data_IF_038468593844
#
_entry.id   IF_038468593844
#
_cell.length_a   1.000
_cell.length_b   1.000
_cell.length_c   1.000
_cell.angle_alpha   90.00
_cell.angle_beta   90.00
_cell.angle_gamma   90.00
#
_symmetry.space_group_name_H-M   'P 1'
#
loop_
_entity.id
_entity.type
_entity.pdbx_description
1 polymer ?
#
# COMPACT_ATOMS: atom_id res chain seq x y z
N UNK A 1 -17.48 -11.49 9.05
CA UNK A 1 -17.07 -11.43 8.16
C UNK A 1 -15.98 -9.91 7.69
N UNK A 2 -14.87 -10.13 7.01
CA UNK A 2 -14.10 -8.63 6.98
C UNK A 2 -13.63 -7.62 7.90
N UNK A 3 -14.03 -6.34 7.87
CA UNK A 3 -14.36 -5.52 8.84
C UNK A 3 -14.67 -6.62 10.27
N UNK A 4 -15.70 -7.06 10.07
CA UNK A 4 -16.21 -7.62 11.79
C UNK A 4 -15.23 -8.63 11.99
N UNK A 5 -14.57 -9.57 10.55
CA UNK A 5 -13.78 -10.48 11.70
C UNK A 5 -12.33 -9.88 12.03
N UNK A 6 -11.85 -8.94 11.62
CA UNK A 6 -10.48 -8.05 12.21
C UNK A 6 -11.16 -7.93 13.87
N UNK A 7 -12.31 -7.48 13.68
CA UNK A 7 -12.53 -6.73 14.89
C UNK A 7 -12.63 -7.83 15.91
N UNK A 8 -13.09 -9.08 15.78
CA UNK A 8 -12.85 -9.72 16.55
C UNK A 8 -12.05 -10.58 17.27
N UNK A 9 -10.67 -10.31 16.14
CA UNK A 9 -9.81 -10.98 16.51
C UNK A 9 -9.33 -10.48 17.39
N UNK A 10 -9.04 -9.20 16.75
CA UNK A 10 -8.46 -7.66 17.64
C UNK A 10 -8.83 -7.99 19.48
N UNK A 11 -10.80 -8.09 19.55
CA UNK A 11 -10.72 -8.37 21.10
C UNK A 11 -10.41 -9.77 21.58
N UNK A 12 -10.61 -10.91 21.26
CA UNK A 12 -9.87 -11.98 20.94
C UNK A 12 -8.52 -12.24 21.90
N UNK A 13 -7.82 -11.46 20.97
CA UNK A 13 -6.31 -11.17 21.25
C UNK A 13 -5.66 -9.84 22.14
N UNK A 14 -6.57 -8.61 22.42
CA UNK A 14 -6.20 -8.05 23.36
C UNK A 14 -7.07 -8.45 24.77
N UNK A 15 -8.35 -9.19 24.61
CA UNK A 15 -8.88 -8.90 25.92
C UNK A 15 -9.15 -10.49 25.96
N UNK A 16 -8.63 -11.23 26.47
CA UNK A 16 -8.72 -12.97 26.51
C UNK A 16 -9.83 -13.34 27.61
N UNK A 17 -10.70 -13.80 27.39
CA UNK A 17 -11.88 -14.39 27.94
C UNK A 17 -12.99 -13.84 28.72
N UNK A 18 -12.99 -12.62 27.54
CA UNK A 18 -13.94 -11.48 27.14
C UNK A 18 -15.01 -12.38 26.32
N UNK A 19 -14.84 -13.33 25.23
CA UNK A 19 -15.55 -13.98 24.28
C UNK A 19 -15.45 -15.55 24.54
N UNK A 20 -15.82 -16.49 24.24
CA UNK A 20 -16.56 -17.88 25.00
C UNK A 20 -15.62 -18.14 23.62
N UNK A 21 -15.57 -17.74 22.52
CA UNK A 21 -15.28 -18.51 20.74
C UNK A 21 -15.32 -16.98 19.73
N UNK A 22 -15.06 -17.59 18.65
CA UNK A 22 -15.35 -16.82 17.78
C UNK A 22 -15.26 -17.20 16.20
N UNK A 23 -16.37 -16.65 15.51
CA UNK A 23 -15.94 -17.32 13.99
C UNK A 23 -16.09 -16.61 13.15
N UNK A 24 -14.52 -16.43 12.66
CA UNK A 24 -14.23 -15.82 11.50
C UNK A 24 -14.48 -15.95 9.87
N UNK A 25 -14.47 -15.03 9.15
CA UNK A 25 -14.47 -15.51 7.30
C UNK A 25 -14.29 -14.18 6.85
N UNK A 26 -13.41 -14.28 5.40
CA UNK A 26 -12.62 -12.99 5.07
C UNK A 26 -11.87 -12.60 5.79
N UNK A 27 -10.93 -13.29 6.60
CA UNK A 27 -10.29 -12.64 7.38
C UNK A 27 -8.65 -12.01 6.52
N UNK A 28 -8.76 -11.09 7.61
CA UNK A 28 -7.29 -10.33 7.59
C UNK A 28 -6.68 -9.34 8.58
N UNK A 29 -6.67 -10.27 8.81
CA UNK A 29 -5.53 -9.82 10.67
C UNK A 29 -4.83 -9.01 10.39
N UNK A 30 -3.93 -8.74 9.35
CA UNK A 30 -2.89 -7.71 9.19
C UNK A 30 -3.30 -6.88 8.11
N UNK A 31 -4.56 -6.48 8.49
CA UNK A 31 -4.95 -5.14 7.54
C UNK A 31 -3.59 -3.85 7.50
N UNK A 32 -2.77 -3.89 8.02
CA UNK A 32 -2.16 -2.58 7.66
C UNK A 32 -1.37 -2.73 6.58
N UNK A 33 -0.77 -4.33 6.89
CA UNK A 33 0.14 -4.86 5.46
C UNK A 33 -0.61 -4.94 4.52
N UNK A 34 -1.42 -6.31 4.84
CA UNK A 34 -1.81 -6.47 3.58
C UNK A 34 -2.49 -5.35 2.34
N UNK A 35 -3.36 -4.87 3.42
CA UNK A 35 -4.85 -4.11 2.55
C UNK A 35 -3.78 -2.86 2.30
N UNK A 36 -2.58 -2.38 2.45
CA UNK A 36 -1.77 -1.28 2.31
C UNK A 36 -0.80 -1.88 1.03
N UNK A 37 -0.38 -3.00 1.42
CA UNK A 37 0.69 -3.40 0.14
C UNK A 37 -0.01 -3.71 -0.99
N UNK A 38 -1.41 -4.36 -1.19
CA UNK A 38 -1.82 -5.06 -2.64
C UNK A 38 -2.75 -2.90 -2.94
N UNK A 39 -3.31 -2.89 -2.25
CA UNK A 39 -3.80 -0.94 -2.65
C UNK A 39 -3.34 -0.05 -2.21
N UNK A 40 -2.43 0.87 -1.72
CA UNK A 40 -2.28 1.80 -1.49
C UNK A 40 -0.37 2.02 -2.14
N UNK A 41 -0.43 0.86 -2.72
CA UNK A 41 1.18 0.23 -2.68
C UNK A 41 1.39 -0.03 -3.96
N UNK A 42 1.48 -1.65 -3.83
CA UNK A 42 0.77 -2.26 -5.33
C UNK A 42 0.23 -1.75 -6.65
N UNK A 43 -0.92 -1.75 -5.92
CA UNK A 43 -2.15 -0.99 -7.19
C UNK A 43 -1.26 0.50 -7.66
N UNK A 44 -1.27 0.98 -6.33
CA UNK A 44 -1.00 2.43 -7.12
C UNK A 44 -0.09 2.46 -7.95
N UNK A 45 1.39 1.47 -7.58
CA UNK A 45 2.50 1.67 -8.49
C UNK A 45 2.46 1.62 -10.16
N UNK A 46 1.75 0.08 -9.99
CA UNK A 46 1.24 -0.19 -11.37
C UNK A 46 0.12 0.76 -12.19
N UNK A 47 -0.77 1.17 -11.21
CA UNK A 47 -1.85 2.28 -12.50
C UNK A 47 -1.21 3.36 -12.56
N UNK A 48 0.08 4.34 -11.61
CA UNK A 48 0.88 5.27 -12.34
C UNK A 48 1.84 4.95 -12.98
N UNK A 49 2.26 3.49 -13.01
CA UNK A 49 3.13 3.13 -14.39
C UNK A 49 2.28 3.28 -15.78
N UNK A 50 1.10 2.70 -15.96
CA UNK A 50 -0.26 2.46 -16.88
C UNK A 50 -0.26 4.19 -17.74
N UNK A 51 0.01 4.72 -16.49
CA UNK A 51 -0.77 5.96 -17.02
C UNK A 51 0.23 6.81 -17.42
N UNK A 52 1.73 6.37 -17.21
CA UNK A 52 3.21 6.94 -17.91
C UNK A 52 3.55 6.62 -18.72
N UNK A 53 3.16 5.18 -18.69
CA UNK A 53 3.74 4.38 -19.74
C UNK A 53 3.70 5.04 -21.64
N UNK A 54 4.67 4.63 -22.48
CA UNK A 54 4.45 5.35 -23.83
C UNK A 54 4.42 3.90 -24.89
N UNK A 55 4.20 2.99 -23.81
CA UNK A 55 3.82 1.66 -24.65
C UNK A 55 1.99 1.52 -24.32
N UNK A 56 1.96 0.70 -25.22
CA UNK A 56 0.19 0.59 -25.29
C UNK A 56 -0.11 -0.78 -24.57
N UNK A 57 -0.96 -0.43 -23.69
CA UNK A 57 -1.55 -1.85 -23.00
C UNK A 57 -3.08 -1.95 -23.10
N UNK A 58 -3.65 -3.08 -23.37
CA UNK A 58 -4.75 -3.06 -23.33
C UNK A 58 -5.35 -3.11 -21.96
N UNK A 59 -6.77 -3.38 -21.61
CA UNK A 59 -6.84 -3.84 -20.57
C UNK A 59 -6.68 -5.00 -19.65
N UNK A 60 -6.91 -5.81 -20.66
CA UNK A 60 -6.66 -6.98 -20.57
C UNK A 60 -5.16 -7.78 -19.99
N UNK A 61 -4.16 -6.78 -20.76
CA UNK A 61 -2.94 -6.77 -20.13
C UNK A 61 -2.34 -6.34 -18.65
N UNK A 62 -3.50 -5.32 -18.52
CA UNK A 62 -3.52 -4.46 -17.22
C UNK A 62 -3.83 -5.33 -16.04
N UNK A 63 -4.92 -5.79 -16.64
CA UNK A 63 -5.60 -7.68 -15.50
C UNK A 63 -4.82 -8.19 -15.27
N UNK A 64 -3.78 -8.82 -16.34
CA UNK A 64 -2.87 -9.96 -16.01
C UNK A 64 -2.01 -9.23 -15.29
N UNK A 65 -1.66 -8.13 -15.38
CA UNK A 65 -0.06 -7.56 -15.00
C UNK A 65 -0.79 -7.12 -13.26
N UNK A 66 -1.58 -6.50 -13.07
CA UNK A 66 -1.86 -6.55 -11.71
C UNK A 66 -2.66 -7.31 -11.00
N UNK A 67 -3.12 -8.72 -11.55
CA UNK A 67 -4.06 -9.82 -10.79
C UNK A 67 -5.68 -8.87 -10.10
N UNK A 68 -5.72 -7.98 -10.35
CA UNK A 68 -7.08 -7.24 -9.97
C UNK A 68 -8.39 -7.60 -10.91
N UNK A 69 -9.44 -7.73 -10.90
CA UNK A 69 -10.65 -8.17 -11.27
C UNK A 69 -10.93 -7.48 -12.96
N UNK A 70 -10.60 -6.39 -12.87
CA UNK A 70 -10.97 -5.53 -13.87
C UNK A 70 -9.96 -4.58 -13.86
N UNK A 71 -9.83 -3.50 -14.65
CA UNK A 71 -9.04 -2.59 -15.13
C UNK A 71 -9.41 -1.24 -14.36
N UNK A 72 -10.74 -1.16 -14.27
CA UNK A 72 -11.47 0.23 -13.74
C UNK A 72 -10.72 -0.16 -12.16
N UNK A 73 -11.26 -1.59 -11.50
CA UNK A 73 -10.72 -1.80 -9.80
C UNK A 73 -9.50 -1.34 -9.78
N UNK A 74 -8.27 -1.65 -11.18
CA UNK A 74 -6.89 -0.98 -10.69
C UNK A 74 -7.21 0.83 -10.92
N UNK A 75 -7.57 1.45 -11.08
CA UNK A 75 -7.75 2.75 -11.38
C UNK A 75 -8.53 2.97 -9.56
N UNK A 76 -9.59 2.61 -9.37
CA UNK A 76 -10.34 2.71 -8.55
C UNK A 76 -8.78 2.83 -6.63
N UNK A 77 -8.24 1.38 -7.10
CA UNK A 77 -7.52 1.47 -5.88
C UNK A 77 -6.07 1.68 -6.20
N UNK A 78 -5.71 2.21 -7.37
CA UNK A 78 -4.68 3.35 -7.00
C UNK A 78 -4.36 4.56 -7.06
N UNK A 79 -5.86 5.15 -7.18
CA UNK A 79 -6.30 6.40 -6.18
C UNK A 79 -6.41 6.61 -4.96
N UNK A 80 -5.90 5.19 -4.24
CA UNK A 80 -5.83 5.56 -2.52
C UNK A 80 -4.35 5.58 -1.93
N UNK A 81 -4.06 7.06 -1.93
CA UNK A 81 -2.88 7.34 -1.25
C UNK A 81 -3.18 7.20 0.25
N UNK A 82 -4.52 7.30 0.35
CA UNK A 82 -5.07 7.84 2.00
C UNK A 82 -4.78 6.89 2.81
N UNK A 83 -3.82 5.76 2.93
CA UNK A 83 -3.51 4.62 4.13
C UNK A 83 -2.37 5.15 4.22
N UNK A 84 -1.07 5.26 2.97
CA UNK A 84 0.04 5.54 3.56
C UNK A 84 0.82 7.59 3.49
N UNK A 85 -0.48 8.42 3.03
CA UNK A 85 -0.54 9.73 3.00
C UNK A 85 -0.31 10.24 4.32
N UNK A 86 0.70 10.36 5.05
CA UNK A 86 1.11 11.18 6.12
C UNK A 86 0.08 12.44 6.93
N UNK A 87 -0.61 13.13 5.67
CA UNK A 87 -1.48 14.60 5.88
C UNK A 87 -3.14 14.17 5.68
N UNK A 88 -3.30 12.34 5.53
CA UNK A 88 -4.63 11.51 5.85
C UNK A 88 -5.27 11.79 7.21
N UNK A 89 -5.07 12.69 7.94
CA UNK A 89 -5.67 13.06 9.06
C UNK A 89 -7.04 13.23 9.55
N UNK A 90 -7.60 12.10 10.35
CA UNK A 90 -8.96 12.25 10.98
C UNK A 90 -9.45 14.00 11.40
N UNK A 91 -10.60 13.91 11.40
CA UNK A 91 -10.80 15.22 11.42
C UNK A 91 -11.11 16.11 13.28
N UNK A 92 -11.40 14.33 13.76
CA UNK A 92 -10.84 15.04 15.63
C UNK A 92 -9.55 15.60 15.39
N UNK A 93 -8.33 15.40 15.09
CA UNK A 93 -7.30 16.22 15.23
C UNK A 93 -6.88 17.36 14.53
N UNK A 94 -6.78 18.27 15.71
CA UNK A 94 -6.79 19.91 15.30
C UNK A 94 -5.34 19.80 14.28
N UNK A 95 -5.87 20.83 12.96
CA UNK A 95 -4.96 21.07 12.43
C UNK A 95 -4.16 21.03 12.46
N UNK A 96 -3.85 22.59 13.95
CA UNK A 96 -2.66 23.00 14.44
C UNK A 96 -1.37 21.60 15.19
N UNK A 97 -1.75 20.41 15.10
CA UNK A 97 -1.29 19.05 15.53
C UNK A 97 -0.83 17.87 14.13
N UNK A 98 -0.92 18.55 13.44
CA UNK A 98 -0.61 17.78 12.38
C UNK A 98 0.43 17.87 11.60
N UNK A 99 1.20 17.08 10.86
CA UNK A 99 1.87 17.05 10.39
C UNK A 99 1.95 18.17 9.01
N UNK A 100 2.93 19.02 8.79
CA UNK A 100 3.07 19.83 7.30
C UNK A 100 4.45 19.70 7.16
N UNK A 101 4.78 19.41 6.25
CA UNK A 101 6.94 19.77 5.53
C UNK A 101 7.33 20.79 6.04
N UNK A 102 6.02 22.23 6.02
CA UNK A 102 7.11 23.43 6.19
C UNK A 102 6.26 24.06 7.28
N UNK A 103 4.91 24.28 7.95
CA UNK A 103 4.31 24.92 8.88
C UNK A 103 4.76 24.04 10.08
N UNK A 104 4.59 22.59 10.18
CA UNK A 104 4.52 22.20 11.48
C UNK A 104 5.12 20.27 11.00
N UNK A 105 6.66 20.79 10.79
CA UNK A 105 7.12 19.37 10.66
C UNK A 105 7.90 18.70 11.87
N UNK A 106 7.01 18.48 12.70
CA UNK A 106 6.79 17.83 14.34
C UNK A 106 5.50 17.80 14.47
N UNK A 107 4.79 17.83 13.32
CA UNK A 107 3.45 17.48 13.68
C UNK A 107 2.95 15.72 13.83
N UNK A 108 1.70 15.54 13.86
CA UNK A 108 1.84 14.01 13.91
C UNK A 108 1.13 13.72 12.38
N UNK A 109 1.50 12.90 12.09
CA UNK A 109 1.99 12.33 10.78
C UNK A 109 0.71 11.04 10.79
N UNK A 110 -0.29 10.88 9.97
CA UNK A 110 -1.26 10.21 10.05
C UNK A 110 -1.37 9.02 9.26
N UNK A 111 -0.27 8.54 8.81
CA UNK A 111 -0.10 6.89 7.85
C UNK A 111 -0.23 6.42 8.08
N UNK A 112 -0.56 4.95 8.08
CA UNK A 112 -0.85 3.53 8.54
C UNK A 112 0.44 3.13 9.31
N UNK A 113 1.34 3.37 8.77
CA UNK A 113 2.98 3.46 9.57
C UNK A 113 3.36 4.00 10.58
N UNK A 114 2.49 5.10 11.17
CA UNK A 114 2.32 5.59 12.60
C UNK A 114 2.04 4.51 13.16
N UNK A 115 0.80 3.64 12.64
CA UNK A 115 -0.03 2.75 13.75
C UNK A 115 0.89 1.73 13.86
N UNK A 116 1.79 1.07 12.96
CA UNK A 116 2.47 0.27 13.02
C UNK A 116 4.08 0.56 14.42
N UNK A 117 4.09 1.11 14.78
CA UNK A 117 5.30 1.70 15.44
C UNK A 117 5.91 1.13 16.40
N UNK A 118 4.82 0.78 16.97
CA UNK A 118 5.17 -0.28 17.97
C UNK A 118 5.46 -1.12 17.89
N UNK A 119 5.06 -1.86 16.68
CA UNK A 119 5.42 -3.32 15.98
C UNK A 119 7.14 -3.07 15.26
N UNK A 120 7.49 -1.92 14.96
CA UNK A 120 8.39 -2.03 13.54
C UNK A 120 9.58 -1.02 14.02
N UNK A 121 9.06 -0.64 15.20
CA UNK A 121 9.64 1.00 15.47
C UNK A 121 9.94 2.01 14.99
N UNK A 122 10.82 3.30 15.25
CA UNK A 122 10.99 4.03 13.94
C UNK A 122 12.69 4.16 13.93
N UNK A 123 13.01 4.64 12.70
CA UNK A 123 14.40 4.84 11.75
C UNK A 123 15.08 5.90 13.01
N UNK A 124 16.24 5.55 13.25
CA UNK A 124 17.12 5.85 14.30
C UNK A 124 17.75 7.33 13.78
N UNK A 125 17.69 7.58 12.22
CA UNK A 125 18.35 8.66 11.87
C UNK A 125 17.41 9.21 11.80
N UNK A 126 16.07 9.61 10.79
CA UNK A 126 15.19 10.24 11.02
C UNK A 126 13.88 10.46 11.45
N UNK A 127 14.12 9.07 12.59
CA UNK A 127 12.93 9.63 13.80
C UNK A 127 11.21 9.21 13.32
N UNK A 128 11.29 8.60 11.84
CA UNK A 128 9.88 8.32 11.55
C UNK A 128 9.79 7.13 11.84
N UNK A 129 8.56 6.76 11.75
CA UNK A 129 8.07 5.24 11.68
C UNK A 129 8.46 4.41 10.47
N UNK A 130 9.22 2.95 10.66
CA UNK A 130 9.24 2.24 9.68
C UNK A 130 8.28 1.66 9.30
N UNK A 131 8.43 1.63 7.66
CA UNK A 131 7.10 0.92 6.82
C UNK A 131 7.74 -0.46 6.24
N UNK A 132 6.75 -1.42 6.21
CA UNK A 132 7.38 -2.75 6.01
C UNK A 132 6.91 -2.81 4.78
N UNK A 133 7.66 -1.86 3.57
CA UNK A 133 6.70 -2.21 2.03
C UNK A 133 7.83 -1.87 1.89
N UNK A 134 8.31 -2.91 0.44
CA UNK A 134 9.28 -3.06 0.00
C UNK A 134 8.77 -3.42 -1.85
N UNK A 135 9.36 -3.02 -2.82
CA UNK A 135 9.42 -3.91 -4.00
C UNK A 135 11.03 -4.00 -4.83
N UNK A 136 11.86 -3.63 -4.14
CA UNK A 136 13.04 -4.17 -4.68
C UNK A 136 13.08 -5.59 -5.25
N UNK A 137 13.42 -6.28 -5.88
CA UNK A 137 13.37 -7.35 -6.56
C UNK A 137 12.14 -8.34 -6.74
N UNK A 138 11.21 -7.23 -7.15
CA UNK A 138 9.50 -7.68 -7.56
C UNK A 138 9.56 -7.61 -8.62
N UNK A 139 9.03 -8.92 -9.33
CA UNK A 139 9.18 -8.77 -10.85
C UNK A 139 7.60 -8.45 -11.24
N UNK A 140 7.21 -7.52 -11.42
CA UNK A 140 6.11 -7.40 -12.04
C UNK A 140 5.68 -7.49 -13.21
N UNK A 141 4.33 -8.24 -13.69
CA UNK A 141 3.75 -9.06 -14.60
C UNK A 141 4.38 -10.28 -14.99
N UNK A 142 5.43 -10.96 -14.20
CA UNK A 142 6.01 -11.93 -14.56
C UNK A 142 5.31 -12.97 -15.03
N UNK A 143 3.90 -13.22 -14.66
CA UNK A 143 2.98 -14.80 -14.62
C UNK A 143 2.63 -14.09 -16.17
N UNK A 144 2.30 -12.71 -16.30
CA UNK A 144 1.57 -12.18 -17.79
C UNK A 144 2.64 -12.89 -18.55
N UNK A 145 4.04 -12.17 -18.16
CA UNK A 145 5.06 -12.44 -19.00
C UNK A 145 4.90 -14.35 -19.82
N UNK A 146 4.84 -15.08 -18.50
CA UNK A 146 5.07 -16.51 -18.56
C UNK A 146 3.95 -17.36 -19.68
N UNK A 147 2.78 -16.43 -19.79
CA UNK A 147 1.44 -16.63 -20.08
C UNK A 147 1.53 -16.15 -21.24
N UNK A 148 2.37 -15.35 -21.79
CA UNK A 148 2.70 -14.75 -23.14
C UNK A 148 1.15 -13.70 -23.24
N UNK A 149 0.84 -13.11 -22.61
CA UNK A 149 0.01 -12.05 -22.77
C UNK A 149 0.55 -10.59 -22.27
N UNK A 150 1.67 -10.49 -22.03
CA UNK A 150 2.83 -9.66 -22.48
C UNK A 150 4.17 -10.01 -23.01
N UNK A 151 4.44 -8.63 -23.74
CA UNK A 151 5.96 -9.15 -24.44
C UNK A 151 7.04 -8.76 -23.39
N UNK A 152 8.36 -9.57 -24.23
CA UNK A 152 8.95 -9.02 -23.36
C UNK A 152 9.66 -7.56 -23.05
N UNK A 153 9.33 -6.61 -24.02
CA UNK A 153 9.63 -5.50 -24.27
C UNK A 153 8.55 -4.61 -22.90
N UNK A 154 7.20 -5.10 -23.09
CA UNK A 154 6.57 -4.67 -21.78
C UNK A 154 7.14 -4.68 -20.40
N UNK A 155 7.21 -6.05 -20.23
CA UNK A 155 7.66 -6.76 -19.04
C UNK A 155 9.12 -5.70 -18.68
N UNK A 156 9.93 -5.92 -19.45
CA UNK A 156 11.36 -5.03 -19.31
C UNK A 156 10.99 -3.42 -18.85
N UNK A 157 10.15 -2.75 -19.37
CA UNK A 157 9.75 -1.33 -19.43
C UNK A 157 9.18 -1.48 -18.37
N UNK A 158 8.13 -1.77 -18.33
CA UNK A 158 7.34 -2.18 -16.50
C UNK A 158 8.65 -2.04 -15.81
N UNK A 159 9.04 -2.80 -15.21
CA UNK A 159 10.23 -3.09 -14.12
C UNK A 159 11.48 -2.04 -14.29
N UNK A 160 11.68 -1.67 -15.25
CA UNK A 160 12.20 -0.64 -15.14
C UNK A 160 12.13 0.52 -14.70
N UNK A 161 10.73 0.75 -15.17
CA UNK A 161 9.94 2.48 -14.76
C UNK A 161 8.66 2.44 -13.52
N UNK A 162 8.49 1.47 -12.86
CA UNK A 162 7.45 1.16 -12.02
C UNK A 162 7.85 2.24 -10.76
N UNK A 163 9.30 2.31 -10.62
CA UNK A 163 9.58 3.29 -9.71
C UNK A 163 9.36 2.49 -8.04
N UNK A 164 8.75 3.86 -7.31
CA UNK A 164 8.78 3.38 -5.64
C UNK A 164 7.82 4.67 -5.23
N UNK A 165 7.79 4.58 -4.15
CA UNK A 165 6.63 5.35 -3.14
C UNK A 165 7.74 5.86 -2.43
N UNK A 166 8.07 7.24 -1.88
CA UNK A 166 8.66 7.78 -0.76
C UNK A 166 7.63 7.37 0.91
N UNK A 167 8.53 8.04 1.97
CA UNK A 167 7.59 7.83 3.41
C UNK A 167 6.65 8.55 3.35
N UNK A 168 6.12 9.90 2.44
CA UNK A 168 5.52 10.85 2.40
C UNK A 168 4.21 10.66 1.05
N UNK A 169 4.55 9.31 0.80
CA UNK A 169 3.74 8.71 -0.79
C UNK A 169 3.93 9.18 -1.74
N UNK A 170 5.12 10.26 -2.42
CA UNK A 170 5.16 10.78 -3.07
C UNK A 170 6.17 9.32 -4.14
N UNK A 171 5.24 9.63 -5.89
CA UNK A 171 6.21 8.60 -6.72
C UNK A 171 7.62 9.13 -6.63
N UNK A 172 8.29 7.88 -6.28
CA UNK A 172 10.26 8.51 -6.92
C UNK A 172 10.41 7.40 -7.92
N UNK A 173 11.40 7.62 -9.21
CA UNK A 173 11.88 6.94 -9.92
C UNK A 173 12.29 5.17 -9.27
N UNK A 174 13.14 5.24 -8.07
CA UNK A 174 13.82 4.23 -7.24
C UNK A 174 12.75 3.63 -6.94
N UNK A 175 12.73 2.16 -6.81
CA UNK A 175 12.35 0.91 -5.99
C UNK A 175 11.93 1.44 -4.55
N UNK A 176 10.90 1.41 -3.85
CA UNK A 176 10.96 1.72 -2.51
C UNK A 176 11.42 0.22 -1.62
N UNK A 177 12.88 0.35 -0.75
CA UNK A 177 13.72 -0.24 0.11
C UNK A 177 12.59 -0.19 1.50
N UNK A 178 12.45 -0.96 2.20
CA UNK A 178 11.60 -0.82 3.98
C UNK A 178 12.77 -0.43 4.67
#
# INVERSE_FOLDING_TARGET
CSGGSYQAEQIADNYPGLLDGIVVGCSFPDVGHAAVAVHSFGARLVDNYFRKSNLDWTDAQKVAVSGLADAVALQVQGNRPDRINPTNCNDALPPALRWDPVANPKGARCSIYEHGVNGWGRDPKTGLARRPLDNVGVQYGLEALNAGVITKAQFIDLNRSIGGVDIDANFIAERTSG
#
